data_IF_066137804652
#
_entry.id   IF_066137804652
#
_cell.length_a   1.000
_cell.length_b   1.000
_cell.length_c   1.000
_cell.angle_alpha   90.00
_cell.angle_beta   90.00
_cell.angle_gamma   90.00
#
_symmetry.space_group_name_H-M   'P 1'
#
loop_
_entity.id
_entity.type
_entity.pdbx_description
1 polymer ?
#
# COMPACT_ATOMS: atom_id res chain seq x y z
N UNK A 1 3.33 -18.61 -14.61
CA UNK A 1 3.09 -17.01 -14.37
C UNK A 1 2.96 -16.28 -14.68
N UNK A 2 2.42 -16.18 -16.18
CA UNK A 2 1.50 -15.11 -16.73
C UNK A 2 0.71 -14.39 -16.21
N UNK A 3 -0.36 -15.60 -15.62
CA UNK A 3 -1.48 -15.26 -15.17
C UNK A 3 -1.64 -14.08 -13.76
N UNK A 4 -0.39 -13.87 -13.37
CA UNK A 4 -0.28 -13.13 -11.95
C UNK A 4 0.39 -12.29 -12.33
N UNK A 5 1.29 -12.10 -13.17
CA UNK A 5 1.43 -10.42 -13.49
C UNK A 5 0.01 -9.79 -14.12
N UNK A 6 -0.70 -10.45 -14.72
CA UNK A 6 -2.05 -10.04 -15.26
C UNK A 6 -2.94 -9.42 -14.04
N UNK A 7 -2.90 -10.62 -12.98
CA UNK A 7 -3.83 -10.33 -11.66
C UNK A 7 -3.33 -8.57 -11.01
N UNK A 8 -1.56 -8.55 -11.16
CA UNK A 8 -1.24 -7.70 -10.51
C UNK A 8 -1.06 -6.45 -11.06
N UNK A 9 -1.36 -6.27 -12.56
CA UNK A 9 -1.43 -4.88 -13.12
C UNK A 9 -2.09 -3.40 -12.25
N UNK A 10 -3.32 -3.81 -12.28
CA UNK A 10 -4.03 -2.84 -11.48
C UNK A 10 -3.65 -2.25 -10.11
N UNK A 11 -2.47 -3.24 -9.26
CA UNK A 11 -1.88 -2.86 -8.31
C UNK A 11 -0.75 -1.26 -8.93
N UNK A 12 -0.06 -1.38 -9.74
CA UNK A 12 0.14 -0.21 -10.95
C UNK A 12 -0.34 0.90 -10.66
N UNK A 13 -1.62 0.60 -11.42
CA UNK A 13 -2.51 1.91 -11.35
C UNK A 13 -2.85 2.77 -9.83
N UNK A 14 -3.18 1.85 -8.94
CA UNK A 14 -3.56 1.96 -7.71
C UNK A 14 -2.13 3.22 -7.23
N UNK A 15 -0.89 2.46 -7.94
CA UNK A 15 0.32 3.03 -7.12
C UNK A 15 0.44 4.40 -7.86
N UNK A 16 0.08 4.69 -9.09
CA UNK A 16 0.23 5.98 -10.20
C UNK A 16 -0.57 6.82 -9.23
N UNK A 17 -2.09 6.24 -9.04
CA UNK A 17 -3.01 7.06 -8.38
C UNK A 17 -2.83 7.95 -7.22
N UNK A 18 -1.79 7.06 -6.20
CA UNK A 18 -1.61 7.50 -4.73
C UNK A 18 -0.67 8.67 -5.12
N UNK A 19 0.56 8.30 -6.06
CA UNK A 19 1.81 8.79 -6.06
C UNK A 19 0.93 10.52 -6.39
N UNK A 20 0.39 10.39 -7.66
CA UNK A 20 -0.18 11.66 -7.85
C UNK A 20 -0.86 12.20 -6.53
N UNK A 21 -1.58 12.26 -5.84
CA UNK A 21 -2.17 12.89 -4.33
C UNK A 21 -0.85 12.99 -3.54
N UNK A 22 -0.20 12.04 -3.51
CA UNK A 22 0.84 12.48 -2.25
C UNK A 22 1.98 13.21 -3.01
N UNK A 23 2.32 13.46 -4.40
CA UNK A 23 3.53 14.27 -4.47
C UNK A 23 3.36 15.44 -4.86
N UNK A 24 2.07 16.09 -4.63
CA UNK A 24 1.62 17.54 -4.33
C UNK A 24 1.95 18.09 -2.55
N UNK A 25 1.59 17.76 -2.11
CA UNK A 25 1.58 17.22 -0.31
C UNK A 25 2.95 17.26 -0.20
N UNK A 26 3.93 16.81 -0.94
CA UNK A 26 5.53 16.26 -0.42
C UNK A 26 6.34 17.91 0.08
N UNK A 27 5.68 18.62 -0.81
CA UNK A 27 6.79 20.24 -0.32
C UNK A 27 5.81 20.72 0.75
N UNK A 28 4.57 20.82 0.79
CA UNK A 28 3.76 21.55 1.89
C UNK A 28 3.91 20.72 2.88
N UNK A 29 4.52 19.02 3.19
CA UNK A 29 4.35 18.36 4.34
C UNK A 29 6.19 18.94 4.94
N UNK A 30 6.92 18.40 3.77
CA UNK A 30 8.58 19.34 4.21
C UNK A 30 8.64 20.52 5.34
N UNK A 31 7.88 21.49 3.80
CA UNK A 31 8.03 23.10 4.69
C UNK A 31 7.62 23.08 6.05
N UNK A 32 6.05 22.30 6.39
CA UNK A 32 5.56 22.47 7.61
C UNK A 32 6.42 21.69 8.79
N UNK A 33 7.05 20.52 8.20
CA UNK A 33 8.09 20.02 9.11
C UNK A 33 9.08 20.81 9.63
N UNK A 34 9.72 21.78 8.78
CA UNK A 34 11.14 22.72 8.84
C UNK A 34 10.69 23.69 9.63
N UNK A 35 9.51 24.04 9.53
CA UNK A 35 8.97 25.18 10.43
C UNK A 35 8.05 25.06 11.55
N UNK A 36 8.26 23.78 11.99
CA UNK A 36 8.02 23.39 13.31
C UNK A 36 6.75 23.10 13.60
N UNK A 37 5.61 22.86 12.75
CA UNK A 37 4.27 22.98 12.91
C UNK A 37 3.75 21.75 12.74
N UNK A 38 4.17 20.77 13.82
CA UNK A 38 4.26 19.31 14.23
C UNK A 38 2.15 18.80 13.98
N UNK A 39 1.49 19.78 14.71
CA UNK A 39 0.26 19.77 14.89
C UNK A 39 -0.31 19.90 13.34
N UNK A 40 0.00 20.80 12.16
CA UNK A 40 -0.31 20.91 11.28
C UNK A 40 0.11 19.69 10.30
N UNK A 41 1.34 19.79 10.60
CA UNK A 41 2.07 18.03 9.50
C UNK A 41 1.12 17.19 10.15
N UNK A 42 0.91 16.23 11.40
CA UNK A 42 -0.18 15.33 11.32
C UNK A 42 -1.60 15.38 10.93
N UNK A 43 -1.88 16.59 10.86
CA UNK A 43 -3.45 17.00 10.18
C UNK A 43 -3.47 16.92 8.69
N UNK A 44 -2.10 17.35 7.98
CA UNK A 44 -2.41 17.03 6.49
C UNK A 44 -1.63 15.56 6.53
N UNK A 45 -0.76 14.87 7.14
CA UNK A 45 -0.54 13.39 6.86
C UNK A 45 -1.99 12.58 6.99
N UNK A 46 -2.68 12.67 8.41
CA UNK A 46 -3.89 12.24 8.36
C UNK A 46 -4.90 12.31 7.06
N UNK A 47 -5.10 13.90 6.60
CA UNK A 47 -5.86 13.78 5.73
C UNK A 47 -5.80 13.74 4.44
N UNK A 48 -4.26 13.42 4.04
CA UNK A 48 -3.77 12.63 3.03
C UNK A 48 -3.82 11.07 3.14
N UNK A 49 -3.56 10.23 3.93
CA UNK A 49 -4.37 8.84 4.37
C UNK A 49 -5.55 8.83 4.32
N UNK A 50 -6.09 9.74 5.11
CA UNK A 50 -7.82 9.68 4.54
C UNK A 50 -8.35 9.96 2.93
N UNK A 51 -7.64 10.67 2.12
CA UNK A 51 -7.82 10.21 0.68
C UNK A 51 -7.39 9.47 0.25
N UNK A 52 -6.39 8.76 0.45
CA UNK A 52 -5.91 7.19 -0.16
C UNK A 52 -6.85 6.14 0.29
N UNK A 53 -6.97 5.81 2.12
CA UNK A 53 -8.05 5.04 2.26
C UNK A 53 -9.36 5.33 0.79
N UNK A 54 -10.28 6.37 1.40
CA UNK A 54 -11.06 6.45 0.02
C UNK A 54 -11.16 6.20 -1.36
N UNK A 55 -9.74 6.22 -1.93
CA UNK A 55 -9.70 5.72 -3.03
C UNK A 55 -9.40 4.30 -2.84
N UNK A 56 -8.94 3.98 -1.88
CA UNK A 56 -9.13 2.30 -1.76
C UNK A 56 -10.38 1.59 -1.75
N UNK A 57 -11.23 2.01 -1.08
CA UNK A 57 -12.16 1.31 -0.48
C UNK A 57 -13.54 1.84 -2.17
N UNK A 58 -13.13 2.77 -2.57
CA UNK A 58 -13.88 2.89 -3.82
C UNK A 58 -12.89 1.76 -5.11
N UNK A 59 -11.77 1.82 -4.75
CA UNK A 59 -11.19 1.09 -5.62
C UNK A 59 -11.87 -0.65 -5.78
N UNK A 60 -11.97 -0.80 -4.36
CA UNK A 60 -11.91 -2.18 -3.78
C UNK A 60 -13.77 -2.69 -3.91
N UNK A 61 -14.34 -1.57 -3.77
CA UNK A 61 -16.05 -1.28 -4.42
C UNK A 61 -15.81 -1.78 -5.77
N UNK A 62 -15.26 -1.18 -5.92
CA UNK A 62 -14.81 -0.90 -7.82
C UNK A 62 -14.77 -2.65 -8.07
N UNK A 63 -13.52 -2.90 -7.94
CA UNK A 63 -13.41 -4.75 -8.32
C UNK A 63 -14.56 -4.93 -7.71
N UNK A 64 -15.25 -5.09 -6.66
CA UNK A 64 -16.50 -5.98 -6.03
C UNK A 64 -17.32 -5.79 -7.49
N UNK A 65 -17.57 -4.77 -8.02
CA UNK A 65 -18.86 -5.05 -9.06
C UNK A 65 -18.75 -5.12 -10.52
N UNK A 66 -17.40 -4.36 -10.64
CA UNK A 66 -17.03 -4.84 -11.89
C UNK A 66 -15.30 -5.34 -12.20
N UNK A 67 -15.67 -6.21 -11.16
CA UNK A 67 -14.13 -6.53 -11.57
C UNK A 67 -14.33 -8.63 -11.94
N UNK A 68 -15.16 -9.07 -12.12
CA UNK A 68 -15.44 -10.09 -12.69
C UNK A 68 -16.07 -9.82 -14.02
N UNK A 69 -15.63 -8.90 -14.82
CA UNK A 69 -16.62 -8.15 -16.34
C UNK A 69 -14.72 -7.59 -16.44
N UNK A 70 -13.94 -7.13 -15.87
CA UNK A 70 -12.88 -6.39 -16.11
C UNK A 70 -11.69 -7.55 -16.42
N UNK A 71 -11.68 -8.53 -15.66
CA UNK A 71 -11.41 -9.81 -15.89
C UNK A 71 -11.52 -10.86 -16.74
N UNK A 72 -12.95 -10.66 -17.38
CA UNK A 72 -13.51 -11.69 -18.85
C UNK A 72 -13.05 -11.04 -19.94
N UNK A 73 -12.88 -9.39 -19.79
CA UNK A 73 -12.30 -8.43 -20.84
C UNK A 73 -10.84 -9.22 -21.40
N UNK A 74 -9.98 -8.87 -20.08
CA UNK A 74 -8.61 -9.32 -20.60
C UNK A 74 -8.54 -10.59 -20.57
N UNK A 75 -9.26 -11.60 -20.28
CA UNK A 75 -9.23 -12.70 -21.15
C UNK A 75 -9.67 -13.02 -22.96
N UNK A 76 -10.62 -12.25 -22.88
CA UNK A 76 -10.71 -11.63 -24.44
C UNK A 76 -9.70 -10.97 -25.26
N UNK A 77 -9.25 -10.20 -24.52
CA UNK A 77 -8.02 -9.79 -25.06
C UNK A 77 -6.61 -10.18 -25.43
N UNK A 78 -6.58 -11.43 -24.52
CA UNK A 78 -5.30 -12.00 -24.20
C UNK A 78 -5.60 -13.59 -25.06
N UNK A 79 -6.83 -13.96 -25.70
CA UNK A 79 -7.03 -14.54 -26.54
C UNK A 79 -7.23 -16.06 -25.76
N UNK A 80 -7.35 -15.86 -24.36
CA UNK A 80 -7.19 -17.06 -23.10
C UNK A 80 -8.92 -17.98 -23.38
N UNK A 81 -8.88 -19.24 -22.79
CA UNK A 81 -10.54 -19.48 -22.73
C UNK A 81 -10.64 -18.90 -21.49
N UNK A 82 -12.38 -18.66 -21.54
CA UNK A 82 -13.24 -17.96 -20.74
C UNK A 82 -13.40 -18.30 -19.76
N UNK A 83 -13.21 -17.96 -18.31
CA UNK A 83 -13.35 -18.52 -17.49
C UNK A 83 -12.13 -18.57 -16.26
N UNK A 84 -11.01 -18.72 -17.13
CA UNK A 84 -9.53 -18.87 -16.08
C UNK A 84 -9.22 -17.91 -15.34
N UNK A 85 -9.40 -16.79 -15.55
CA UNK A 85 -8.97 -15.61 -14.67
C UNK A 85 -9.93 -15.05 -13.79
N UNK A 86 -11.31 -15.19 -14.13
CA UNK A 86 -12.52 -14.82 -13.07
C UNK A 86 -12.06 -16.04 -11.78
N UNK A 87 -11.82 -17.21 -12.14
CA UNK A 87 -11.35 -17.94 -10.85
C UNK A 87 -10.72 -17.35 -9.41
N UNK A 88 -9.82 -16.27 -10.07
CA UNK A 88 -8.64 -15.86 -9.53
C UNK A 88 -9.35 -14.45 -9.07
N UNK A 89 -10.63 -14.55 -8.81
CA UNK A 89 -11.61 -13.10 -8.71
C UNK A 89 -11.24 -12.67 -7.18
N UNK A 90 -11.28 -13.34 -6.01
CA UNK A 90 -10.71 -13.58 -4.63
C UNK A 90 -9.33 -13.28 -4.75
N UNK A 91 -7.84 -13.26 -5.26
CA UNK A 91 -6.73 -12.98 -5.50
C UNK A 91 -6.68 -11.85 -5.53
N UNK A 92 -7.70 -10.95 -7.01
CA UNK A 92 -7.40 -9.70 -7.36
C UNK A 92 -8.23 -9.01 -6.49
N UNK A 93 -8.92 -9.19 -5.97
CA UNK A 93 -9.45 -8.63 -5.11
C UNK A 93 -8.47 -7.97 -3.66
N UNK A 94 -7.84 -9.26 -3.22
CA UNK A 94 -7.17 -9.18 -2.42
C UNK A 94 -5.69 -7.93 -2.73
N UNK A 95 -5.39 -8.57 -3.89
CA UNK A 95 -4.20 -7.55 -4.74
C UNK A 95 -4.59 -6.13 -4.45
N UNK A 96 -6.33 -5.73 -5.02
CA UNK A 96 -6.60 -4.44 -5.21
C UNK A 96 -6.34 -3.84 -3.59
N UNK A 97 -6.82 -5.00 -2.60
CA UNK A 97 -6.48 -3.76 -1.17
C UNK A 97 -5.61 -3.81 -0.72
N UNK A 98 -4.80 -4.75 -1.09
CA UNK A 98 -2.88 -4.76 -0.66
C UNK A 98 -2.44 -3.44 -1.31
N UNK A 99 -2.97 -3.11 -2.52
CA UNK A 99 -1.88 -1.81 -3.11
C UNK A 99 -2.35 -0.84 -2.53
N UNK A 100 -3.56 -0.65 -1.68
CA UNK A 100 -4.26 0.71 -1.08
C UNK A 100 -3.30 0.49 0.43
N UNK A 101 -3.31 -0.42 0.75
CA UNK A 101 -1.90 -0.70 1.76
C UNK A 101 -0.46 -0.02 1.67
N UNK A 102 -0.29 -0.74 0.59
CA UNK A 102 1.07 -0.19 0.07
C UNK A 102 1.21 1.04 -0.11
N UNK A 103 0.06 1.80 -1.21
CA UNK A 103 -0.37 3.59 -1.17
C UNK A 103 -0.27 4.39 0.26
N UNK A 104 -0.77 3.45 1.57
CA UNK A 104 -0.69 4.21 2.70
C UNK A 104 0.91 4.38 3.38
N UNK A 105 1.74 2.71 3.13
CA UNK A 105 3.21 2.64 3.57
C UNK A 105 3.87 3.76 3.15
N UNK A 106 3.75 3.80 1.80
CA UNK A 106 4.27 4.62 0.92
C UNK A 106 4.21 5.67 1.58
N UNK A 107 3.19 6.74 1.98
CA UNK A 107 2.53 7.77 2.28
C UNK A 107 3.80 7.71 3.98
N UNK A 108 3.30 6.99 4.57
CA UNK A 108 4.72 7.29 6.38
C UNK A 108 5.75 6.54 5.76
N UNK A 109 6.32 6.04 4.74
CA UNK A 109 7.56 6.40 4.45
C UNK A 109 8.09 7.62 3.77
N UNK A 110 7.15 8.40 3.24
CA UNK A 110 7.94 9.77 3.20
C UNK A 110 8.01 10.80 4.06
N UNK A 111 6.94 10.19 5.11
CA UNK A 111 6.63 11.37 6.72
C UNK A 111 7.57 10.92 7.28
N UNK A 112 8.36 9.72 7.58
CA UNK A 112 9.61 9.05 8.10
C UNK A 112 10.91 9.63 7.40
N UNK A 113 11.03 9.79 6.27
CA UNK A 113 12.22 10.54 5.58
C UNK A 113 12.07 12.11 5.58
N UNK A 114 10.64 12.37 5.16
CA UNK A 114 10.84 14.02 6.08
C UNK A 114 11.53 14.38 7.06
N UNK A 115 10.91 13.46 8.22
CA UNK A 115 11.61 13.57 9.51
C UNK A 115 12.82 12.85 9.94
N UNK A 116 13.54 12.82 8.75
CA UNK A 116 15.06 11.98 8.98
C UNK A 116 15.14 10.85 9.91
N UNK A 117 14.36 10.14 10.13
CA UNK A 117 14.08 8.84 10.68
C UNK A 117 14.44 7.49 9.73
N UNK A 118 15.74 7.83 8.81
CA UNK A 118 15.94 6.96 8.00
C UNK A 118 16.88 5.41 8.51
N UNK A 119 16.35 5.26 9.42
CA UNK A 119 17.32 4.06 10.35
C UNK A 119 15.90 3.63 10.23
N UNK A 120 14.84 3.58 10.71
CA UNK A 120 13.49 3.60 11.64
C UNK A 120 12.73 2.97 9.70
N UNK A 121 13.28 3.85 9.24
CA UNK A 121 12.76 2.85 7.35
C UNK A 121 13.40 2.13 7.25
N UNK A 122 14.76 1.64 7.06
CA UNK A 122 15.38 0.82 7.01
C UNK A 122 15.14 -0.72 7.54
N UNK A 123 15.15 -0.51 9.06
CA UNK A 123 14.68 -1.51 10.06
C UNK A 123 13.31 -2.54 9.50
N UNK A 124 12.14 -1.34 8.97
CA UNK A 124 10.88 -1.51 8.99
C UNK A 124 10.84 -2.86 7.69
N UNK A 125 11.45 -1.98 6.68
CA UNK A 125 11.70 -3.23 5.08
C UNK A 125 12.40 -4.47 5.58
N UNK A 126 13.76 -4.22 6.53
CA UNK A 126 13.96 -5.22 6.39
C UNK A 126 13.83 -6.12 7.61
N UNK A 127 12.66 -6.24 7.97
CA UNK A 127 11.52 -7.14 8.87
C UNK A 127 10.52 -7.23 7.94
N UNK A 128 10.54 -6.22 7.03
CA UNK A 128 9.41 -6.78 5.93
C UNK A 128 9.79 -8.21 4.33
N UNK A 129 11.33 -7.67 4.79
CA UNK A 129 12.13 -8.87 4.07
C UNK A 129 12.11 -10.25 4.46
N UNK A 130 12.54 -10.10 5.68
CA UNK A 130 12.22 -11.53 6.38
C UNK A 130 11.06 -12.08 6.45
N UNK A 131 9.90 -11.16 7.04
CA UNK A 131 8.41 -11.78 6.58
C UNK A 131 7.66 -12.56 5.23
N UNK A 132 8.76 -11.56 4.36
CA UNK A 132 8.25 -12.23 3.06
C UNK A 132 9.15 -13.57 3.06
N UNK A 133 10.50 -13.38 3.24
CA UNK A 133 11.08 -15.03 2.69
C UNK A 133 10.60 -16.15 3.77
N UNK A 134 10.19 -15.89 4.61
CA UNK A 134 9.33 -17.11 5.41
C UNK A 134 7.59 -17.47 4.91
N UNK A 135 6.93 -16.09 4.44
CA UNK A 135 5.68 -16.65 4.41
C UNK A 135 5.35 -16.80 2.93
N UNK A 136 6.67 -16.27 2.07
CA UNK A 136 6.17 -16.88 0.68
C UNK A 136 6.28 -18.44 0.50
N UNK A 137 6.95 -18.69 0.83
CA UNK A 137 7.47 -20.15 1.07
C UNK A 137 6.28 -21.44 1.77
N UNK A 138 5.61 -20.84 2.69
CA UNK A 138 4.58 -21.39 2.91
C UNK A 138 3.52 -21.24 2.36
N UNK A 139 3.06 -20.49 1.90
CA UNK A 139 1.49 -19.36 1.42
C UNK A 139 1.53 -19.62 -0.04
N UNK A 140 2.35 -19.56 -1.14
CA UNK A 140 2.72 -19.60 -2.16
C UNK A 140 2.36 -21.55 -2.81
N UNK A 141 3.36 -22.11 -1.86
CA UNK A 141 3.75 -23.33 -1.89
C UNK A 141 2.14 -24.24 -1.50
N UNK A 142 1.58 -23.91 -0.18
CA UNK A 142 0.23 -24.33 -0.11
C UNK A 142 -0.85 -23.57 -1.15
N UNK A 143 -1.28 -22.60 -1.54
CA UNK A 143 -2.35 -21.54 -2.20
C UNK A 143 -2.16 -21.42 -3.26
N UNK A 144 -0.96 -21.43 -3.89
CA UNK A 144 -0.03 -20.67 -5.32
C UNK A 144 -0.71 -19.35 -5.43
N UNK A 145 -1.41 -19.30 -6.47
CA UNK A 145 -1.54 -17.82 -7.04
C UNK A 145 -2.49 -16.69 -5.97
N UNK A 146 -3.46 -17.52 -5.46
CA UNK A 146 -3.58 -17.05 -4.07
C UNK A 146 -3.10 -16.96 -2.62
N UNK A 147 -2.28 -17.68 -2.61
CA UNK A 147 -1.24 -17.97 -1.31
C UNK A 147 -0.22 -16.51 -1.83
N UNK A 148 -0.33 -16.05 -2.86
CA UNK A 148 0.63 -15.26 -3.77
C UNK A 148 0.38 -13.57 -3.16
N UNK A 149 -0.87 -13.51 -3.21
CA UNK A 149 -2.11 -12.20 -3.03
C UNK A 149 -2.41 -12.49 -1.96
N UNK A 150 -2.80 -13.53 -1.06
CA UNK A 150 -2.21 -13.53 0.51
C UNK A 150 -1.16 -12.75 1.30
N UNK A 151 -0.06 -13.50 0.88
CA UNK A 151 1.30 -12.99 1.42
C UNK A 151 1.71 -11.56 0.96
N UNK A 152 1.18 -10.98 -0.34
CA UNK A 152 1.42 -9.28 -0.37
C UNK A 152 0.36 -8.75 0.22
N UNK A 153 -0.99 -9.21 0.24
CA UNK A 153 -2.00 -8.60 1.34
C UNK A 153 -1.37 -8.32 2.68
N UNK A 154 -0.95 -9.39 3.23
CA UNK A 154 0.00 -9.18 4.67
C UNK A 154 0.90 -8.43 5.03
N UNK A 155 1.87 -8.66 4.12
CA UNK A 155 3.03 -7.75 3.75
C UNK A 155 2.61 -6.46 3.54
N UNK A 156 1.85 -5.61 2.77
CA UNK A 156 1.75 -5.12 2.49
C UNK A 156 0.71 -4.08 4.08
N UNK A 157 -0.21 -4.68 4.57
CA UNK A 157 -1.05 -4.39 5.87
C UNK A 157 0.22 -4.27 7.10
N UNK A 158 1.47 -5.19 7.37
CA UNK A 158 2.40 -5.12 8.04
C UNK A 158 2.90 -4.17 7.86
N UNK A 159 4.08 -3.67 6.71
CA UNK A 159 4.22 -2.36 6.63
C UNK A 159 3.84 -1.52 6.93
N UNK A 160 2.30 -0.67 6.38
CA UNK A 160 1.33 0.22 6.60
C UNK A 160 1.31 0.21 8.55
N UNK A 161 1.25 -0.49 8.88
CA UNK A 161 1.06 -1.03 10.48
C UNK A 161 2.50 -0.60 10.96
N UNK A 162 3.38 -1.41 10.42
CA UNK A 162 5.42 -0.71 11.35
C UNK A 162 5.41 0.79 10.60
N UNK A 163 5.07 1.30 9.67
CA UNK A 163 5.46 2.66 8.82
C UNK A 163 4.40 3.99 9.90
N UNK A 164 3.31 3.05 10.33
CA UNK A 164 2.21 4.18 11.04
C UNK A 164 2.73 4.29 12.33
N UNK A 165 2.98 3.09 12.89
CA UNK A 165 3.49 3.17 14.37
C UNK A 165 4.25 4.02 14.37
N UNK A 166 5.73 3.90 13.78
CA UNK A 166 6.88 4.21 13.83
C UNK A 166 6.75 6.15 13.32
N UNK A 167 5.61 6.55 12.72
CA UNK A 167 5.75 7.95 12.25
C UNK A 167 4.90 8.72 13.58
N UNK A 168 3.83 8.05 13.95
CA UNK A 168 2.81 8.41 15.10
C UNK A 168 3.98 8.30 16.22
N UNK A 169 5.20 7.46 16.48
CA UNK A 169 5.71 7.61 17.87
C UNK A 169 6.92 8.51 17.84
N UNK A 170 7.15 8.76 16.54
CA UNK A 170 8.08 10.35 16.11
C UNK A 170 7.78 11.73 16.26
N UNK A 171 6.33 11.30 15.37
CA UNK A 171 5.67 12.77 15.73
C UNK A 171 5.25 12.98 17.47
N UNK A 172 5.38 12.31 18.01
CA UNK A 172 4.99 12.54 19.32
C UNK A 172 6.12 12.22 20.38
N UNK A 173 7.12 11.88 20.06
CA UNK A 173 8.38 12.43 20.79
C UNK A 173 8.79 13.80 20.31
N UNK A 174 9.15 14.41 18.92
CA UNK A 174 9.29 15.95 18.33
C UNK A 174 8.53 16.79 19.53
N UNK A 175 6.58 16.35 19.28
CA UNK A 175 6.13 17.53 20.35
C UNK A 175 6.25 17.24 21.52
N UNK A 176 6.50 16.74 22.23
CA UNK A 176 7.24 16.56 23.60
C UNK A 176 8.26 17.67 23.72
N UNK A 177 9.65 17.53 22.58
CA UNK A 177 11.06 18.16 22.72
C UNK A 177 10.50 19.75 22.41
N UNK A 178 9.73 20.14 21.45
CA UNK A 178 8.73 21.28 21.21
C UNK A 178 8.02 22.10 22.24
N UNK A 179 7.78 21.43 23.46
CA UNK A 179 7.23 21.84 24.45
C UNK A 179 8.07 22.35 25.62
N UNK A 180 9.24 22.11 25.69
CA UNK A 180 10.18 22.07 26.68
C UNK A 180 10.79 23.58 26.64
#
# INVERSE_FOLDING_TARGET
SGYFNLIFMPTSVIYMVANFVIRPYLTTLTNLWTEEKIAEFKKTLVRIAAVILGLTVLAVAGTLVLGKWALSIMELLMGGEKGTLTVYFGAFAGIVLGGGFYALANLMYYALVIMRKQRTVFFVYAAAAVAAFFLSGGLVGAFGINGAALCYLLLMAGETAGFGFCTVRSCRSEEKETRQ
#
